data_IF_386591565040
#
_entry.id   IF_386591565040
#
_cell.length_a   1.000
_cell.length_b   1.000
_cell.length_c   1.000
_cell.angle_alpha   90.00
_cell.angle_beta   90.00
_cell.angle_gamma   90.00
#
_symmetry.space_group_name_H-M   'P 1'
#
loop_
_entity.id
_entity.type
_entity.pdbx_description
1 polymer ?
#
# COMPACT_ATOMS: atom_id res chain seq x y z
N UNK A 1 -2.36 28.55 2.20
CA UNK A 1 -1.72 27.03 1.54
C UNK A 1 -2.26 25.59 2.27
N UNK A 2 -2.40 24.72 1.16
CA UNK A 2 -2.85 23.36 2.04
C UNK A 2 -1.64 22.71 3.09
N UNK A 3 -1.91 22.36 4.10
CA UNK A 3 -1.14 21.82 5.08
C UNK A 3 -0.62 19.95 4.44
N UNK A 4 0.50 20.16 4.25
CA UNK A 4 0.88 18.95 3.31
C UNK A 4 0.88 17.56 4.27
N UNK A 5 1.79 18.07 5.52
CA UNK A 5 1.42 17.00 6.94
C UNK A 5 0.19 16.66 7.03
N UNK A 6 -0.86 17.47 7.41
CA UNK A 6 -1.90 16.88 7.91
C UNK A 6 -2.80 16.33 6.35
N UNK A 7 -2.58 16.76 5.12
CA UNK A 7 -2.85 15.73 3.94
C UNK A 7 -2.33 14.62 4.47
N UNK A 8 -0.94 14.32 4.98
CA UNK A 8 -0.31 12.85 4.20
C UNK A 8 -0.74 12.40 6.10
N UNK A 9 -1.06 12.37 7.07
CA UNK A 9 -1.58 12.01 8.54
C UNK A 9 -3.29 11.52 8.03
N UNK A 10 -4.25 11.99 7.29
CA UNK A 10 -5.38 11.84 6.96
C UNK A 10 -5.34 10.98 6.09
N UNK A 11 -4.22 10.82 4.76
CA UNK A 11 -4.15 9.82 4.14
C UNK A 11 -3.61 8.60 5.26
N UNK A 12 -2.54 8.30 5.45
CA UNK A 12 -1.95 6.97 6.31
C UNK A 12 -3.26 6.72 7.09
N UNK A 13 -4.33 7.67 8.36
CA UNK A 13 -5.21 7.04 8.87
C UNK A 13 -6.22 6.03 7.87
N UNK A 14 -6.62 6.78 6.67
CA UNK A 14 -7.57 5.99 5.73
C UNK A 14 -6.77 4.69 5.12
N UNK A 15 -5.85 4.59 4.97
CA UNK A 15 -4.98 3.40 4.65
C UNK A 15 -4.84 2.70 5.61
N UNK A 16 -4.87 3.08 6.84
CA UNK A 16 -4.43 2.10 7.92
C UNK A 16 -5.63 1.47 8.66
N UNK A 17 -6.92 2.37 8.07
CA UNK A 17 -8.04 1.82 8.36
C UNK A 17 -8.85 0.63 7.54
N UNK A 18 -8.39 0.42 6.07
CA UNK A 18 -8.41 -1.02 5.38
C UNK A 18 -7.44 -1.86 5.54
N UNK A 19 -6.22 -1.09 6.06
CA UNK A 19 -5.37 -2.65 6.46
C UNK A 19 -5.83 -3.10 7.59
N UNK A 20 -6.61 -2.84 8.71
CA UNK A 20 -6.91 -2.94 10.20
C UNK A 20 -7.90 -3.66 10.00
N UNK A 21 -8.77 -3.74 8.54
CA UNK A 21 -9.68 -4.67 8.53
C UNK A 21 -9.32 -6.01 7.81
N UNK A 22 -7.79 -6.18 7.11
CA UNK A 22 -7.60 -7.10 6.76
C UNK A 22 -6.26 -7.95 7.92
N UNK A 23 -6.45 -7.39 9.06
CA UNK A 23 -5.30 -7.55 9.72
C UNK A 23 -5.49 -9.36 10.44
N UNK A 24 -4.60 -10.22 10.17
CA UNK A 24 -4.38 -11.13 10.35
C UNK A 24 -4.10 -11.41 12.19
N UNK A 25 -5.19 -11.83 12.65
CA UNK A 25 -5.42 -12.03 14.27
C UNK A 25 -4.51 -13.07 14.55
N UNK A 26 -3.50 -14.27 14.13
CA UNK A 26 -2.45 -14.79 14.31
C UNK A 26 -0.98 -13.91 14.08
N UNK A 27 -0.75 -13.71 14.93
CA UNK A 27 1.04 -13.20 14.57
C UNK A 27 1.59 -13.21 15.04
N UNK A 28 3.00 -14.02 14.95
CA UNK A 28 4.18 -14.16 15.75
C UNK A 28 4.71 -12.90 16.68
N UNK A 29 4.72 -12.89 18.10
CA UNK A 29 4.81 -12.13 19.06
C UNK A 29 6.15 -12.48 19.66
N UNK A 30 7.13 -11.85 19.84
CA UNK A 30 8.50 -11.26 20.42
C UNK A 30 8.45 -11.11 21.71
N UNK A 31 8.75 -11.72 22.53
CA UNK A 31 8.78 -11.05 24.03
C UNK A 31 10.89 -11.67 24.82
N UNK A 32 10.57 -9.75 25.16
CA UNK A 32 11.87 -10.03 25.61
C UNK A 32 11.41 -10.53 27.61
N UNK A 33 12.47 -11.16 28.47
CA UNK A 33 12.43 -11.36 29.60
C UNK A 33 13.65 -11.27 29.98
N UNK A 34 13.99 -10.75 30.87
CA UNK A 34 15.59 -10.34 32.01
C UNK A 34 15.26 -10.99 33.44
N UNK A 35 13.79 -11.18 33.61
CA UNK A 35 14.01 -11.94 35.23
C UNK A 35 13.62 -13.64 34.75
N UNK A 36 14.31 -14.52 35.75
CA UNK A 36 13.63 -15.81 36.29
C UNK A 36 11.93 -15.72 35.68
N UNK A 37 11.82 -14.87 36.89
CA UNK A 37 9.87 -15.24 36.90
C UNK A 37 9.25 -14.75 35.49
N UNK A 38 9.71 -14.06 34.67
CA UNK A 38 9.50 -13.50 33.79
C UNK A 38 9.51 -14.91 32.30
N UNK A 39 10.60 -15.36 32.42
CA UNK A 39 11.11 -16.44 31.56
C UNK A 39 10.02 -17.48 32.05
N UNK A 40 10.12 -17.83 33.48
CA UNK A 40 9.04 -19.51 33.25
C UNK A 40 7.46 -19.02 33.56
N UNK A 41 7.20 -17.56 33.37
CA UNK A 41 5.98 -17.29 32.81
C UNK A 41 5.13 -17.09 31.25
N UNK A 42 6.62 -17.56 30.34
CA UNK A 42 6.35 -17.37 29.26
C UNK A 42 6.16 -18.56 28.74
N UNK A 43 6.79 -19.52 29.69
CA UNK A 43 7.60 -21.27 29.48
C UNK A 43 6.37 -22.02 30.04
N UNK A 44 5.43 -21.43 30.58
CA UNK A 44 4.93 -22.47 31.43
C UNK A 44 3.42 -21.99 31.09
N UNK A 45 3.12 -21.11 29.79
CA UNK A 45 1.70 -20.70 29.34
C UNK A 45 1.21 -21.46 28.85
N UNK A 46 0.11 -22.40 28.57
CA UNK A 46 0.04 -23.01 27.70
C UNK A 46 -1.40 -22.94 26.55
N UNK A 47 -1.15 -21.18 26.61
CA UNK A 47 -2.02 -20.90 25.35
C UNK A 47 -0.96 -20.04 24.21
N UNK A 48 0.60 -20.13 24.74
CA UNK A 48 1.79 -19.87 23.38
C UNK A 48 2.33 -21.42 23.09
N UNK A 49 2.54 -20.70 21.59
CA UNK A 49 3.81 -22.00 21.05
C UNK A 49 5.27 -21.29 20.51
N UNK A 50 5.70 -21.82 21.59
CA UNK A 50 7.02 -21.29 21.36
C UNK A 50 7.89 -21.79 20.40
N UNK A 51 8.14 -21.06 19.39
CA UNK A 51 8.70 -21.54 17.99
C UNK A 51 10.58 -21.43 17.90
N UNK A 52 10.75 -20.34 18.84
CA UNK A 52 12.52 -19.68 18.80
C UNK A 52 12.45 -19.20 20.28
N UNK A 53 13.61 -19.51 21.07
CA UNK A 53 14.21 -19.04 22.15
C UNK A 53 15.44 -18.99 22.41
N UNK A 54 16.04 -17.29 22.36
CA UNK A 54 17.37 -17.28 22.34
C UNK A 54 18.03 -16.60 23.65
N UNK A 55 19.08 -17.16 24.32
CA UNK A 55 19.78 -15.95 25.35
C UNK A 55 20.95 -14.86 24.31
N UNK A 56 20.57 -13.87 24.52
CA UNK A 56 21.33 -12.66 24.26
C UNK A 56 21.90 -12.42 26.02
N UNK A 57 23.17 -12.08 25.92
CA UNK A 57 24.40 -11.28 27.03
C UNK A 57 24.32 -9.98 26.31
N UNK A 58 23.52 -9.08 27.41
CA UNK A 58 23.30 -7.84 27.00
C UNK A 58 24.33 -7.37 28.06
N UNK A 59 25.51 -6.89 28.22
CA UNK A 59 26.53 -6.34 29.17
C UNK A 59 26.02 -7.78 30.54
N UNK A 60 25.93 -7.69 31.82
CA UNK A 60 25.90 -8.37 33.00
C UNK A 60 24.74 -9.35 33.31
N UNK A 61 23.88 -8.86 32.48
CA UNK A 61 22.36 -9.81 32.50
C UNK A 61 22.55 -10.25 31.50
N UNK A 62 21.49 -11.80 31.06
CA UNK A 62 21.16 -11.96 30.35
C UNK A 62 19.66 -11.92 30.24
N UNK A 63 19.38 -11.49 28.46
CA UNK A 63 18.00 -11.25 27.89
C UNK A 63 17.66 -12.59 27.35
N UNK A 64 16.69 -12.89 27.78
CA UNK A 64 16.44 -14.12 26.76
C UNK A 64 14.77 -13.43 25.79
N UNK A 65 15.07 -13.89 24.42
CA UNK A 65 13.97 -13.69 23.74
C UNK A 65 13.20 -15.08 22.93
N UNK A 66 11.99 -14.81 23.68
CA UNK A 66 11.13 -15.47 22.78
C UNK A 66 10.12 -15.28 21.75
N UNK A 67 10.74 -15.78 20.58
CA UNK A 67 9.08 -15.86 19.72
C UNK A 67 8.60 -17.23 19.50
N UNK A 68 7.09 -16.74 20.03
CA UNK A 68 6.16 -17.17 20.32
C UNK A 68 4.94 -16.76 19.53
N UNK A 69 4.21 -17.56 19.13
CA UNK A 69 2.34 -18.19 18.46
C UNK A 69 1.25 -18.03 19.68
N UNK A 70 0.43 -17.39 19.30
CA UNK A 70 -0.67 -18.36 20.45
C UNK A 70 -1.34 -19.48 19.34
N UNK A 71 -1.60 -20.96 20.46
CA UNK A 71 -1.75 -21.42 19.79
C UNK A 71 -3.50 -21.53 19.07
N UNK A 72 -3.81 -22.37 17.77
CA UNK A 72 -5.05 -22.54 17.05
C UNK A 72 -6.33 -22.14 17.70
N UNK A 73 -6.49 -23.13 18.96
CA UNK A 73 -7.70 -23.21 20.02
C UNK A 73 -7.71 -21.81 20.66
N UNK A 74 -6.69 -20.98 20.80
CA UNK A 74 -6.86 -19.78 21.61
C UNK A 74 -6.91 -18.31 20.96
N UNK A 75 -6.67 -18.61 19.20
CA UNK A 75 -6.82 -17.39 18.06
C UNK A 75 -8.53 -17.17 18.36
N UNK A 76 -8.34 -16.13 18.89
CA UNK A 76 -9.77 -14.81 18.36
C UNK A 76 -9.49 -14.22 17.20
N UNK A 77 -10.84 -13.99 16.94
CA UNK A 77 -11.16 -13.30 15.75
C UNK A 77 -10.70 -11.61 15.96
N UNK A 78 -9.75 -11.11 15.35
CA UNK A 78 -9.29 -9.71 15.42
C UNK A 78 -10.51 -9.13 16.14
N UNK A 79 -10.47 -7.98 17.29
CA UNK A 79 -11.38 -7.15 17.82
C UNK A 79 -12.30 -6.23 17.51
N UNK A 80 -11.48 -5.64 16.29
CA UNK A 80 -12.03 -4.79 15.03
C UNK A 80 -11.81 -5.32 13.69
N UNK A 81 -11.23 -6.58 13.27
CA UNK A 81 -11.28 -6.32 11.56
C UNK A 81 -12.35 -7.14 11.27
N UNK A 82 -12.62 -6.59 10.02
CA UNK A 82 -13.75 -7.22 9.34
C UNK A 82 -13.06 -7.77 7.80
N UNK A 83 -12.96 -9.08 7.80
CA UNK A 83 -12.37 -9.82 6.68
C UNK A 83 -13.74 -9.26 5.35
N UNK A 84 -14.76 -9.25 5.39
CA UNK A 84 -15.41 -8.52 4.38
C UNK A 84 -15.29 -7.79 3.96
N UNK A 85 -15.38 -6.56 4.87
CA UNK A 85 -15.05 -5.35 4.53
C UNK A 85 -13.88 -4.68 3.49
N UNK A 86 -12.86 -5.67 3.74
CA UNK A 86 -11.21 -5.35 3.23
C UNK A 86 -11.25 -6.27 1.79
N UNK A 87 -11.99 -7.73 1.91
CA UNK A 87 -11.97 -8.09 0.93
C UNK A 87 -12.93 -7.25 -0.20
N UNK A 88 -14.08 -6.92 -0.01
CA UNK A 88 -15.17 -5.75 -0.35
C UNK A 88 -14.45 -4.92 -1.09
N UNK A 89 -13.86 -3.83 -0.50
CA UNK A 89 -12.92 -2.92 -0.67
C UNK A 89 -12.04 -3.03 -1.95
N UNK A 90 -10.87 -4.16 -1.73
CA UNK A 90 -9.92 -4.77 -2.83
C UNK A 90 -10.88 -5.26 -4.26
N UNK A 91 -11.89 -5.76 -3.48
CA UNK A 91 -12.34 -6.23 -5.12
C UNK A 91 -13.14 -4.65 -5.66
N UNK A 92 -13.61 -4.09 -4.99
CA UNK A 92 -14.12 -2.83 -5.67
C UNK A 92 -12.87 -2.17 -6.53
N UNK A 93 -11.95 -2.01 -5.84
CA UNK A 93 -10.71 -0.88 -6.48
C UNK A 93 -10.16 -1.85 -7.73
N UNK A 94 -10.17 -3.13 -7.26
CA UNK A 94 -9.67 -4.10 -8.97
C UNK A 94 -10.88 -4.02 -9.92
N UNK A 95 -12.02 -3.88 -9.77
CA UNK A 95 -13.16 -3.59 -10.70
C UNK A 95 -12.81 -2.65 -10.83
N UNK A 96 -12.70 -1.52 -10.35
CA UNK A 96 -12.84 0.10 -10.85
C UNK A 96 -11.73 0.03 -11.69
N UNK A 97 -10.35 -0.09 -11.77
CA UNK A 97 -9.21 -0.53 -12.42
C UNK A 97 -9.56 -0.88 -13.95
N UNK A 98 -9.79 -2.49 -13.77
CA UNK A 98 -10.19 -3.73 -14.69
C UNK A 98 -10.92 -2.87 -15.88
N UNK A 99 -11.85 -2.06 -15.42
CA UNK A 99 -13.12 -0.79 -16.27
C UNK A 99 -12.30 -0.12 -16.94
N UNK A 100 -11.65 0.48 -16.09
CA UNK A 100 -11.10 1.44 -17.25
C UNK A 100 -10.00 0.69 -18.18
N UNK A 101 -8.99 0.17 -17.62
CA UNK A 101 -8.11 -1.05 -18.82
C UNK A 101 -8.96 -1.28 -19.90
N UNK A 102 -10.28 -1.96 -19.89
CA UNK A 102 -10.92 -2.02 -20.46
C UNK A 102 -11.62 -0.89 -21.15
N UNK A 103 -11.78 0.39 -20.85
CA UNK A 103 -12.40 1.17 -21.67
C UNK A 103 -10.96 2.03 -22.17
N UNK A 104 -9.35 1.91 -21.66
CA UNK A 104 -8.46 2.41 -23.08
C UNK A 104 -8.14 1.60 -23.75
N UNK A 105 -8.15 0.11 -23.72
CA UNK A 105 -8.24 -1.35 -24.51
C UNK A 105 -6.47 -1.57 -24.16
N UNK A 106 -6.29 -3.01 -24.24
CA UNK A 106 -5.06 -3.75 -23.39
C UNK A 106 -3.96 -3.30 -25.08
N UNK A 107 -4.15 -3.04 -25.92
CA UNK A 107 -2.86 -2.36 -27.14
C UNK A 107 -2.42 -1.42 -26.77
N UNK A 108 -3.06 -0.27 -25.66
CA UNK A 108 -2.46 0.91 -25.28
C UNK A 108 -1.88 0.90 -23.64
N UNK A 109 -2.05 -0.23 -23.30
CA UNK A 109 -1.57 -0.19 -21.70
C UNK A 109 0.02 -0.79 -21.46
N UNK A 110 0.44 -0.17 -20.73
CA UNK A 110 2.19 -0.17 -20.46
C UNK A 110 2.02 -1.26 -18.82
N UNK A 111 1.61 -0.55 -18.60
CA UNK A 111 1.82 -0.90 -16.87
C UNK A 111 0.40 -0.85 -16.05
N UNK A 112 0.03 -1.98 -15.03
CA UNK A 112 -1.16 -1.69 -14.22
C UNK A 112 -0.73 -1.74 -12.50
N UNK A 113 -0.70 -1.44 -11.75
CA UNK A 113 -0.52 -1.60 -10.51
C UNK A 113 -1.36 -1.08 -9.99
N UNK A 114 -2.25 -1.60 -8.23
CA UNK A 114 -3.51 -1.26 -7.82
C UNK A 114 -3.99 -0.48 -7.96
N UNK A 115 -3.73 0.76 -8.08
CA UNK A 115 -4.63 1.72 -8.18
C UNK A 115 -3.74 2.68 -8.95
N UNK A 116 -3.24 2.72 -10.26
CA UNK A 116 -2.18 3.26 -11.59
C UNK A 116 -1.92 2.46 -12.73
N UNK A 117 -2.37 3.60 -13.92
CA UNK A 117 -2.12 2.30 -14.73
C UNK A 117 -1.43 3.69 -15.62
N UNK A 118 -0.30 3.11 -16.44
CA UNK A 118 0.39 3.50 -17.43
C UNK A 118 -0.04 3.61 -18.79
N UNK A 119 -0.08 4.29 -19.94
CA UNK A 119 -0.56 3.96 -21.52
C UNK A 119 -0.08 4.81 -22.25
N UNK A 120 -0.16 4.69 -23.43
CA UNK A 120 0.01 5.18 -24.44
C UNK A 120 -1.09 5.22 -25.67
N UNK A 121 -1.35 7.11 -25.37
CA UNK A 121 -2.21 7.78 -26.58
C UNK A 121 -2.11 8.67 -27.40
N UNK A 122 -2.85 8.57 -27.77
CA UNK A 122 -2.69 9.79 -28.98
C UNK A 122 -3.19 11.05 -28.46
N UNK A 123 -3.19 12.23 -28.67
CA UNK A 123 -3.27 13.55 -28.03
C UNK A 123 -5.31 13.78 -28.57
N UNK A 124 -5.18 13.74 -30.30
CA UNK A 124 -6.01 13.88 -30.93
C UNK A 124 -7.17 13.13 -30.71
N UNK A 125 -7.01 11.64 -30.11
CA UNK A 125 -7.86 10.70 -29.81
C UNK A 125 -9.04 11.14 -29.56
N UNK A 126 -10.39 10.83 -30.12
CA UNK A 126 -11.90 11.58 -29.36
C UNK A 126 -12.07 11.04 -27.99
N UNK A 127 -11.74 9.36 -28.69
CA UNK A 127 -12.45 8.37 -27.25
C UNK A 127 -11.32 8.73 -25.90
N UNK A 128 -9.94 9.09 -25.93
CA UNK A 128 -8.64 9.35 -25.07
C UNK A 128 -9.19 10.65 -24.36
N UNK A 129 -9.96 11.85 -24.99
CA UNK A 129 -10.36 12.71 -24.55
C UNK A 129 -11.68 12.98 -23.82
N UNK A 130 -12.45 11.85 -24.21
CA UNK A 130 -14.01 11.55 -23.45
C UNK A 130 -13.24 10.85 -22.33
N UNK A 131 -12.86 9.74 -22.83
CA UNK A 131 -12.35 8.80 -21.23
C UNK A 131 -11.68 9.87 -20.10
N UNK A 132 -10.76 10.74 -20.38
CA UNK A 132 -9.86 12.11 -19.02
C UNK A 132 -11.16 12.82 -18.91
N UNK A 133 -11.75 13.69 -20.33
CA UNK A 133 -13.12 14.32 -19.10
C UNK A 133 -13.97 13.61 -18.10
N UNK A 134 -14.24 12.33 -18.67
CA UNK A 134 -15.20 11.69 -17.41
C UNK A 134 -14.61 11.23 -16.49
N UNK A 135 -13.24 10.41 -16.30
CA UNK A 135 -12.96 10.21 -15.13
C UNK A 135 -11.99 10.57 -14.22
N UNK A 136 -11.19 11.98 -14.89
CA UNK A 136 -9.95 12.54 -14.47
C UNK A 136 -10.36 13.80 -13.51
N UNK A 137 -9.73 13.92 -12.01
CA UNK A 137 -10.31 15.20 -11.86
C UNK A 137 -9.17 15.51 -10.67
N UNK A 138 -9.94 15.85 -9.69
CA UNK A 138 -9.15 16.33 -8.28
C UNK A 138 -9.91 15.47 -6.66
N UNK A 139 -11.15 14.83 -7.16
CA UNK A 139 -12.34 14.42 -6.20
C UNK A 139 -11.89 12.92 -5.68
N UNK A 140 -12.39 12.48 -4.87
CA UNK A 140 -12.53 11.13 -4.53
C UNK A 140 -12.54 9.78 -5.68
N UNK A 141 -12.12 8.74 -6.07
CA UNK A 141 -12.19 8.06 -6.93
C UNK A 141 -12.05 8.89 -8.57
N UNK A 142 -11.51 9.80 -8.91
CA UNK A 142 -10.62 10.22 -10.13
C UNK A 142 -9.48 10.14 -10.73
N UNK A 143 -9.34 10.01 -11.87
CA UNK A 143 -7.67 9.82 -12.54
C UNK A 143 -6.89 11.21 -12.09
N UNK A 144 -5.97 10.96 -11.80
CA UNK A 144 -4.91 12.27 -11.81
C UNK A 144 -3.55 12.24 -12.11
N UNK A 145 -3.16 12.98 -13.41
CA UNK A 145 -2.25 12.74 -14.09
C UNK A 145 -0.72 13.08 -13.00
N UNK A 146 -0.01 12.36 -12.45
CA UNK A 146 1.13 12.59 -11.48
C UNK A 146 2.86 12.75 -12.22
N UNK A 147 2.56 12.31 -13.76
CA UNK A 147 3.42 12.99 -14.40
C UNK A 147 3.90 14.45 -14.59
N UNK A 148 4.65 14.41 -13.31
CA UNK A 148 5.24 16.12 -13.67
C UNK A 148 5.65 16.82 -15.06
N UNK A 149 6.34 15.23 -15.43
CA UNK A 149 6.48 16.08 -16.93
C UNK A 149 6.04 15.07 -18.16
N UNK A 150 5.41 15.45 -19.24
CA UNK A 150 4.34 14.77 -20.17
C UNK A 150 5.62 14.01 -21.04
N UNK A 151 6.30 12.87 -20.50
CA UNK A 151 7.48 12.56 -21.72
C UNK A 151 6.80 12.77 -22.97
N UNK A 152 6.31 13.99 -24.03
CA UNK A 152 5.99 14.23 -25.44
C UNK A 152 7.35 13.33 -26.08
N UNK A 153 7.06 11.75 -26.13
CA UNK A 153 8.06 10.73 -26.79
C UNK A 153 8.48 10.87 -28.18
N UNK A 154 8.87 12.32 -28.97
CA UNK A 154 8.49 12.80 -30.35
C UNK A 154 9.41 11.72 -31.04
N UNK A 155 10.16 10.64 -30.50
CA UNK A 155 11.05 10.06 -31.15
C UNK A 155 10.98 8.16 -31.26
N UNK A 156 9.88 8.46 -30.96
CA UNK A 156 9.55 6.46 -30.76
C UNK A 156 8.71 6.05 -32.12
N UNK A 157 7.57 7.39 -32.19
CA UNK A 157 6.65 7.18 -33.32
C UNK A 157 6.33 8.40 -34.28
N UNK A 158 6.38 8.39 -35.67
CA UNK A 158 5.79 9.84 -35.84
C UNK A 158 5.07 10.27 -36.11
N UNK A 159 3.98 9.90 -35.20
CA UNK A 159 3.03 10.43 -34.99
C UNK A 159 3.10 10.85 -33.12
N UNK A 160 2.78 12.11 -33.41
CA UNK A 160 2.54 12.79 -31.71
C UNK A 160 2.09 11.74 -30.61
N UNK A 161 2.89 10.65 -29.88
CA UNK A 161 2.24 10.42 -29.29
C UNK A 161 2.39 10.34 -27.91
N UNK A 162 1.65 10.47 -26.53
CA UNK A 162 1.77 11.31 -25.35
C UNK A 162 1.69 9.91 -24.47
N UNK A 163 2.83 9.59 -23.80
CA UNK A 163 2.70 8.32 -22.98
C UNK A 163 1.98 9.48 -21.77
N UNK A 164 0.63 9.21 -21.30
CA UNK A 164 0.21 9.53 -20.46
C UNK A 164 -0.10 8.57 -19.19
N UNK A 165 0.63 9.12 -18.33
CA UNK A 165 0.55 8.13 -17.02
C UNK A 165 -0.51 8.25 -16.03
N UNK A 166 -1.49 8.17 -15.96
CA UNK A 166 -2.43 8.44 -15.15
C UNK A 166 -2.70 7.76 -13.62
N UNK A 167 -2.77 7.99 -12.33
CA UNK A 167 -2.91 7.36 -11.66
C UNK A 167 -4.19 8.23 -10.98
N UNK A 168 -4.94 6.60 -10.27
CA UNK A 168 -6.15 6.70 -9.40
C UNK A 168 -5.44 7.23 -8.16
N UNK A 169 -6.19 8.11 -7.33
CA UNK A 169 -5.69 8.21 -5.67
C UNK A 169 -4.06 9.08 -5.47
N UNK A 170 -4.30 10.15 -4.52
CA UNK A 170 -3.56 10.17 -3.26
C UNK A 170 -3.91 9.02 -2.14
N UNK A 171 -3.39 7.77 -2.75
CA UNK A 171 -4.13 6.88 -1.63
C UNK A 171 -1.98 6.03 -1.30
N UNK A 172 -1.42 5.70 -2.41
CA UNK A 172 0.07 6.22 -2.71
C UNK A 172 0.48 7.19 -3.45
N UNK A 173 1.59 8.01 -3.96
CA UNK A 173 1.59 9.22 -4.49
C UNK A 173 3.64 9.27 -3.59
N UNK A 174 4.17 8.83 -4.44
CA UNK A 174 5.69 8.34 -4.66
C UNK A 174 5.77 9.94 -3.80
N UNK A 175 7.11 9.57 -2.63
CA UNK A 175 7.83 10.91 -2.31
C UNK A 175 8.38 11.50 -3.51
N UNK A 176 8.63 12.25 -3.56
CA UNK A 176 9.81 13.22 -4.73
C UNK A 176 10.86 13.07 -3.54
N UNK A 177 11.20 12.24 -3.01
CA UNK A 177 12.70 11.74 -3.11
C UNK A 177 13.68 11.88 -4.42
N UNK A 178 14.37 12.62 -4.43
CA UNK A 178 15.02 13.04 -6.19
C UNK A 178 14.70 14.72 -6.65
N UNK A 179 14.85 15.88 -5.78
CA UNK A 179 15.42 16.83 -6.19
C UNK A 179 15.68 18.05 -5.26
N UNK A 180 16.41 17.63 -4.63
CA UNK A 180 17.43 18.75 -4.09
C UNK A 180 18.50 18.36 -3.51
N UNK A 181 19.38 18.31 -4.18
CA UNK A 181 20.80 18.25 -4.05
C UNK A 181 21.70 18.94 -5.18
N UNK A 182 22.04 20.15 -5.23
CA UNK A 182 22.66 20.78 -6.11
C UNK A 182 23.87 21.17 -5.79
N UNK A 183 24.83 20.47 -5.47
CA UNK A 183 25.82 21.03 -4.91
C UNK A 183 26.24 22.62 -5.72
N UNK A 184 26.46 24.12 -5.03
CA UNK A 184 27.34 25.28 -5.90
C UNK A 184 28.63 25.04 -4.81
#
# INVERSE_FOLDING_TARGET
MPNKGKRFLAKACLVNLWGRCGLKADRSSVTFANTQQAVEKVWNDPTLDITYDKIFEAGDTPIWLFTHRKKQDWIHSAPFGSLPIACLTTSYGRIRLTKWLLEIGYDQILYSDSDSCVWIARDDDPKHQEFLKRNAGENLGQLKNETHDVCKCSNFCRTRTVASTVSIWRFLGSVDLWSSYTPS
#
